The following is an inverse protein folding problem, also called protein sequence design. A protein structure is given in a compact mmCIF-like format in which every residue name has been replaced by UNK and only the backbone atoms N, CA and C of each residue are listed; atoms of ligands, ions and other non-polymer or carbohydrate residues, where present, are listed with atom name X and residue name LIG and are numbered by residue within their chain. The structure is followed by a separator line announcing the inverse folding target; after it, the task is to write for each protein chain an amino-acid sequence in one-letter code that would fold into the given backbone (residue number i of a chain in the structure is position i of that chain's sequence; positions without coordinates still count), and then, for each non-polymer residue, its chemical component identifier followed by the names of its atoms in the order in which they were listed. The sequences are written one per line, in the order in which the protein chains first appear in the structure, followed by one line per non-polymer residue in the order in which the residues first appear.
data_IF_195980166362
#
_entry.id   IF_195980166362
#
_cell.length_a   1.000
_cell.length_b   1.000
_cell.length_c   1.000
_cell.angle_alpha   90.00
_cell.angle_beta   90.00
_cell.angle_gamma   90.00
#
_symmetry.space_group_name_H-M   'P 1'
#
loop_
_entity.id
_entity.type
_entity.pdbx_description
1 polymer ?
#
# COMPACT_ATOMS: atom_id res chain seq x y z
N UNK A 1 -7.39 -18.09 33.74
CA UNK A 1 -7.93 -19.11 33.39
C UNK A 1 -8.27 -18.59 32.27
N UNK A 2 -7.97 -19.39 31.19
CA UNK A 2 -7.74 -19.16 29.74
C UNK A 2 -9.29 -18.96 29.29
N UNK A 3 -9.52 -17.64 28.43
CA UNK A 3 -10.85 -17.46 28.00
C UNK A 3 -10.92 -18.00 26.82
N UNK A 4 -11.93 -19.30 27.36
CA UNK A 4 -12.36 -20.08 26.02
C UNK A 4 -13.47 -19.36 25.62
N UNK A 5 -12.92 -18.74 24.27
CA UNK A 5 -13.89 -18.27 23.13
C UNK A 5 -15.16 -19.41 22.92
N UNK A 6 -16.01 -19.76 23.20
CA UNK A 6 -17.02 -20.51 22.68
C UNK A 6 -17.65 -20.41 21.29
N UNK A 7 -17.64 -21.00 20.72
CA UNK A 7 -17.88 -21.04 19.52
C UNK A 7 -19.07 -21.42 19.51
N UNK A 8 -20.25 -20.56 19.08
CA UNK A 8 -21.83 -20.28 18.52
C UNK A 8 -21.74 -21.13 17.15
N UNK A 9 -22.75 -22.28 17.64
CA UNK A 9 -22.69 -23.64 16.30
C UNK A 9 -23.81 -23.08 15.90
N UNK A 10 -23.42 -22.85 14.52
CA UNK A 10 -24.48 -22.81 13.44
C UNK A 10 -23.76 -21.95 12.33
N UNK A 11 -22.78 -21.36 12.77
CA UNK A 11 -21.60 -20.57 11.63
C UNK A 11 -21.20 -21.26 10.35
N UNK A 12 -22.19 -20.17 9.14
CA UNK A 12 -21.56 -20.25 8.13
C UNK A 12 -20.27 -20.43 7.97
N UNK A 13 -19.43 -21.61 7.68
CA UNK A 13 -18.40 -21.83 7.81
C UNK A 13 -17.37 -20.93 6.31
N UNK A 14 -17.20 -20.17 6.35
CA UNK A 14 -16.23 -19.25 5.57
C UNK A 14 -15.32 -19.87 5.45
N UNK A 15 -14.60 -19.71 4.08
CA UNK A 15 -13.64 -20.16 3.54
C UNK A 15 -12.19 -19.07 3.86
N UNK A 16 -11.41 -19.73 4.93
CA UNK A 16 -10.08 -18.63 5.67
C UNK A 16 -9.96 -17.76 4.63
N UNK A 17 -9.46 -17.68 3.27
CA UNK A 17 -9.21 -17.14 2.21
C UNK A 17 -10.15 -16.14 1.94
N UNK A 18 -11.32 -16.15 1.81
CA UNK A 18 -12.59 -15.28 1.79
C UNK A 18 -12.98 -14.50 3.22
N UNK A 19 -12.79 -15.20 4.33
CA UNK A 19 -12.98 -13.88 5.43
C UNK A 19 -11.64 -13.08 5.33
N UNK A 20 -10.07 -13.64 5.10
CA UNK A 20 -9.09 -12.68 5.13
C UNK A 20 -9.39 -11.39 3.74
N UNK A 21 -10.19 -11.51 2.59
CA UNK A 21 -10.34 -10.79 1.81
C UNK A 21 -11.60 -9.66 2.27
N UNK A 22 -12.42 -10.41 2.57
CA UNK A 22 -13.73 -9.32 3.56
C UNK A 22 -12.97 -8.33 5.04
N UNK A 23 -12.17 -8.96 5.28
CA UNK A 23 -11.13 -8.34 6.98
C UNK A 23 -10.33 -7.28 6.16
N UNK A 24 -9.11 -7.36 4.94
CA UNK A 24 -8.41 -6.46 4.61
C UNK A 24 -9.82 -5.22 4.47
N UNK A 25 -10.98 -5.43 3.26
CA UNK A 25 -11.32 -4.10 2.70
C UNK A 25 -12.13 -3.63 3.64
N UNK A 26 -12.54 -4.70 4.92
CA UNK A 26 -12.99 -3.80 6.34
C UNK A 26 -12.31 -2.53 7.05
N UNK A 27 -11.04 -3.38 6.81
CA UNK A 27 -9.82 -2.64 7.96
C UNK A 27 -8.95 -1.38 6.65
N UNK A 28 -9.08 -1.72 5.61
CA UNK A 28 -9.07 -0.68 4.52
C UNK A 28 -10.16 1.25 5.02
N UNK A 29 -11.28 0.35 5.46
CA UNK A 29 -12.11 1.73 5.70
C UNK A 29 -12.01 2.44 6.56
N UNK A 30 -11.75 1.08 8.08
CA UNK A 30 -11.05 1.69 9.46
C UNK A 30 -9.77 2.99 9.26
N UNK A 31 -8.71 2.44 8.67
CA UNK A 31 -7.57 3.00 8.01
C UNK A 31 -8.44 4.82 7.67
N UNK A 32 -9.18 4.89 6.58
CA UNK A 32 -9.47 5.61 6.05
C UNK A 32 -10.45 6.82 7.02
N UNK A 33 -10.82 6.22 7.80
CA UNK A 33 -11.74 7.09 9.13
C UNK A 33 -10.79 7.24 10.03
N UNK A 34 -9.50 6.69 10.21
CA UNK A 34 -8.32 6.91 11.66
C UNK A 34 -8.32 6.12 12.67
N UNK A 35 -9.60 5.24 12.29
CA UNK A 35 -9.65 4.20 13.12
C UNK A 35 -8.14 2.88 13.33
N UNK A 36 -7.24 3.24 13.11
CA UNK A 36 -5.74 2.55 12.82
C UNK A 36 -5.83 1.29 13.57
N UNK A 37 -5.76 1.25 14.80
CA UNK A 37 -5.85 0.03 15.73
C UNK A 37 -6.38 -0.82 15.30
N UNK A 38 -8.09 -0.50 15.05
CA UNK A 38 -9.04 -1.69 14.37
C UNK A 38 -8.48 -1.96 13.11
N UNK A 39 -8.06 -1.36 12.22
CA UNK A 39 -7.50 -1.99 11.35
C UNK A 39 -6.85 -2.50 11.50
N UNK A 40 -5.03 -2.33 12.52
CA UNK A 40 -4.21 -3.04 12.25
C UNK A 40 -4.97 -4.89 12.81
N UNK A 41 -5.65 -4.27 14.17
CA UNK A 41 -6.07 -5.74 14.49
C UNK A 41 -6.73 -6.60 13.52
N UNK A 42 -7.55 -6.03 12.52
CA UNK A 42 -7.96 -6.75 11.62
C UNK A 42 -7.54 -7.57 10.36
N UNK A 43 -6.28 -6.47 10.00
CA UNK A 43 -5.01 -6.93 9.22
C UNK A 43 -4.50 -8.26 9.60
N UNK A 44 -3.86 -7.85 11.14
CA UNK A 44 -3.03 -9.12 11.62
C UNK A 44 -3.86 -10.53 11.39
N UNK A 45 -5.11 -10.43 11.68
CA UNK A 45 -6.18 -11.67 11.68
C UNK A 45 -6.47 -12.03 10.06
N UNK A 46 -6.42 -11.22 9.50
CA UNK A 46 -6.36 -11.56 7.96
C UNK A 46 -5.19 -12.14 7.33
N UNK A 47 -3.99 -11.77 7.82
CA UNK A 47 -2.78 -12.20 7.64
C UNK A 47 -2.02 -13.49 8.10
N UNK A 48 -3.08 -13.92 9.43
CA UNK A 48 -2.90 -14.94 9.54
C UNK A 48 -3.70 -15.86 9.54
N UNK A 49 -5.31 -16.03 8.82
CA UNK A 49 -5.44 -16.73 7.91
C UNK A 49 -5.06 -16.79 6.69
N UNK A 50 -4.30 -16.09 5.95
CA UNK A 50 -3.51 -16.59 4.51
C UNK A 50 -2.20 -17.10 5.02
N UNK A 51 -1.65 -16.91 6.41
CA UNK A 51 -0.53 -17.92 6.31
C UNK A 51 -1.41 -19.28 6.65
N UNK A 52 -2.16 -19.55 7.28
CA UNK A 52 -2.74 -21.04 7.99
C UNK A 52 -2.79 -21.90 6.68
N UNK A 53 -3.44 -20.48 5.68
CA UNK A 53 -4.01 -21.60 4.79
C UNK A 53 -3.07 -22.48 3.91
N UNK A 54 -1.56 -22.11 3.72
CA UNK A 54 -0.38 -22.97 3.11
C UNK A 54 -0.14 -24.14 3.84
N UNK A 55 -0.61 -24.44 4.97
CA UNK A 55 0.03 -25.44 5.98
C UNK A 55 -0.53 -26.84 5.78
N UNK A 56 -1.69 -26.80 5.30
CA UNK A 56 -2.38 -28.27 5.45
C UNK A 56 -3.31 -28.76 4.18
N UNK A 57 -2.44 -28.15 3.15
CA UNK A 57 -2.53 -28.39 1.77
C UNK A 57 -2.01 -29.81 1.41
N UNK A 58 -2.33 -30.84 1.03
CA UNK A 58 -1.44 -31.94 0.71
C UNK A 58 -1.47 -31.43 -1.01
N UNK A 59 0.20 -31.78 -1.14
CA UNK A 59 0.70 -31.02 -2.83
C UNK A 59 -0.11 -31.28 -3.79
N UNK A 60 -0.76 -32.60 -3.90
CA UNK A 60 -1.48 -32.84 -5.47
C UNK A 60 -3.18 -32.18 -5.40
N UNK A 61 -3.52 -31.11 -4.26
CA UNK A 61 -4.55 -30.62 -4.23
C UNK A 61 -4.28 -28.57 -4.30
N UNK A 62 -3.12 -28.48 -4.55
CA UNK A 62 -2.82 -26.93 -4.80
C UNK A 62 -4.00 -26.20 -5.28
N UNK A 63 -4.69 -25.25 -4.97
CA UNK A 63 -5.77 -24.69 -5.41
C UNK A 63 -5.39 -23.57 -6.35
N UNK A 64 -5.82 -24.28 -7.63
CA UNK A 64 -4.93 -23.19 -8.44
C UNK A 64 -5.27 -21.85 -8.31
N UNK A 65 -4.39 -20.65 -8.01
CA UNK A 65 -4.57 -19.42 -8.01
C UNK A 65 -5.25 -18.68 -9.04
N UNK A 66 -6.41 -17.89 -8.50
CA UNK A 66 -7.03 -17.25 -9.39
C UNK A 66 -6.58 -15.84 -10.71
N UNK A 67 -6.04 -16.39 -11.94
CA UNK A 67 -5.57 -15.39 -13.03
C UNK A 67 -6.56 -14.04 -13.66
N UNK A 68 -7.42 -14.30 -12.97
CA UNK A 68 -8.66 -13.20 -13.39
C UNK A 68 -7.89 -11.84 -13.21
N UNK A 69 -8.40 -11.07 -14.42
CA UNK A 69 -8.29 -9.38 -14.52
C UNK A 69 -8.64 -9.14 -12.92
N UNK A 70 -9.68 -9.40 -12.00
CA UNK A 70 -9.92 -8.64 -10.53
C UNK A 70 -9.07 -9.48 -9.50
N UNK A 71 -8.26 -10.22 -9.67
CA UNK A 71 -7.37 -11.07 -8.72
C UNK A 71 -6.17 -9.91 -8.95
N UNK A 72 -5.63 -9.45 -10.11
CA UNK A 72 -4.71 -8.66 -10.14
C UNK A 72 -4.36 -7.53 -9.26
N UNK A 73 -3.35 -7.34 -8.80
CA UNK A 73 -2.69 -5.99 -8.01
C UNK A 73 -2.94 -5.00 -8.79
N UNK A 74 -3.20 -4.70 -10.27
CA UNK A 74 -3.49 -3.91 -10.86
C UNK A 74 -4.66 -3.36 -10.55
N UNK A 75 -5.69 -4.57 -10.56
CA UNK A 75 -7.57 -4.06 -10.80
C UNK A 75 -7.55 -3.67 -8.96
N UNK A 76 -6.33 -3.83 -8.27
CA UNK A 76 -7.05 -3.23 -6.88
C UNK A 76 -5.91 -1.99 -6.43
N UNK A 77 -5.38 -1.47 -7.56
CA UNK A 77 -4.58 0.07 -7.40
C UNK A 77 -5.46 0.88 -8.12
N UNK A 78 -6.32 0.22 -9.06
CA UNK A 78 -7.26 1.42 -10.15
C UNK A 78 -8.68 1.55 -9.38
N UNK A 79 -8.78 1.20 -8.26
CA UNK A 79 -10.09 1.26 -7.75
C UNK A 79 -10.06 3.16 -7.41
N UNK A 80 -10.49 3.65 -8.24
CA UNK A 80 -10.49 5.03 -8.53
C UNK A 80 -11.90 4.94 -7.49
N UNK A 81 -12.40 6.46 -7.23
CA UNK A 81 -13.36 6.90 -6.18
C UNK A 81 -14.97 6.92 -6.82
N UNK A 82 -15.18 5.61 -7.19
CA UNK A 82 -16.45 5.05 -7.58
C UNK A 82 -17.16 4.95 -5.70
N UNK A 83 -18.29 6.29 -5.93
CA UNK A 83 -19.38 6.21 -4.82
C UNK A 83 -19.55 4.75 -3.98
N UNK A 84 -19.42 3.72 -4.74
CA UNK A 84 -19.65 2.73 -4.14
C UNK A 84 -18.90 2.49 -3.14
N UNK A 85 -17.75 2.80 -2.73
CA UNK A 85 -17.05 2.77 -1.15
C UNK A 85 -18.17 2.85 -0.38
N UNK A 86 -19.51 3.78 -0.49
CA UNK A 86 -20.38 4.15 0.61
C UNK A 86 -21.27 3.07 0.68
N UNK A 87 -21.42 2.72 -0.19
CA UNK A 87 -22.83 1.83 -0.48
C UNK A 87 -22.36 0.23 0.49
N UNK A 88 -21.48 -0.30 -0.06
CA UNK A 88 -20.65 -1.50 0.31
C UNK A 88 -20.65 -1.81 1.92
N UNK A 89 -20.82 -0.18 2.72
CA UNK A 89 -20.68 -0.32 3.97
C UNK A 89 -21.68 -0.09 4.95
N UNK A 90 -22.98 0.41 3.97
CA UNK A 90 -23.79 0.54 4.98
C UNK A 90 -24.47 -0.95 5.15
N UNK A 91 -24.45 -2.04 4.28
CA UNK A 91 -24.73 -3.37 4.76
C UNK A 91 -24.05 -3.59 6.17
N UNK A 92 -22.91 -3.93 6.00
CA UNK A 92 -21.99 -4.44 6.70
C UNK A 92 -22.17 -3.72 8.48
N UNK A 93 -22.21 -2.51 8.77
CA UNK A 93 -22.66 -1.68 10.06
C UNK A 93 -23.61 -2.56 10.71
N UNK A 94 -24.92 -2.30 9.52
CA UNK A 94 -26.10 -2.99 10.11
C UNK A 94 -26.21 -4.23 10.74
N UNK A 95 -25.21 -5.39 9.80
CA UNK A 95 -24.46 -6.60 10.46
C UNK A 95 -24.13 -6.89 11.70
N UNK A 96 -23.23 -6.11 11.95
CA UNK A 96 -22.45 -6.15 13.04
C UNK A 96 -23.42 -5.55 14.66
N UNK A 97 -23.74 -4.32 13.97
CA UNK A 97 -24.66 -4.29 15.37
C UNK A 97 -25.53 -4.68 16.02
N UNK A 98 -26.29 -5.59 15.03
CA UNK A 98 -27.76 -6.75 15.28
C UNK A 98 -26.68 -7.74 16.04
N UNK A 99 -25.92 -8.22 16.09
CA UNK A 99 -25.09 -9.21 16.58
C UNK A 99 -24.89 -9.14 18.19
N UNK A 100 -24.53 -8.21 18.33
CA UNK A 100 -24.03 -7.31 19.92
C UNK A 100 -25.09 -7.27 20.71
N UNK A 101 -26.64 -6.80 19.89
CA UNK A 101 -27.17 -6.33 20.97
C UNK A 101 -28.08 -8.04 21.16
N UNK A 102 -28.43 -9.13 20.32
CA UNK A 102 -28.75 -10.02 20.98
C UNK A 102 -27.52 -10.90 22.12
N UNK A 103 -26.74 -10.51 22.19
CA UNK A 103 -25.76 -11.09 23.28
C UNK A 103 -25.76 -10.67 24.44
N UNK A 104 -26.34 -9.38 24.38
CA UNK A 104 -27.03 -8.76 26.04
C UNK A 104 -28.47 -8.90 26.22
N UNK A 105 -29.02 -8.98 25.67
CA UNK A 105 -30.90 -9.90 25.82
C UNK A 105 -30.80 -11.20 26.58
N UNK A 106 -29.96 -12.13 25.83
CA UNK A 106 -29.95 -13.46 26.34
C UNK A 106 -29.29 -13.49 27.85
N UNK A 107 -27.99 -12.79 28.28
CA UNK A 107 -27.75 -12.54 29.21
C UNK A 107 -28.36 -12.14 30.81
N UNK A 108 -29.63 -11.71 30.44
CA UNK A 108 -30.56 -11.09 31.05
C UNK A 108 -31.69 -12.21 31.85
N UNK A 109 -31.45 -13.22 30.74
CA UNK A 109 -32.79 -14.23 31.07
C UNK A 109 -32.68 -15.69 32.03
N UNK A 110 -31.05 -15.94 32.36
CA UNK A 110 -30.33 -17.05 32.58
C UNK A 110 -30.09 -16.93 34.29
N UNK A 111 -30.91 -17.30 35.01
CA UNK A 111 -30.74 -18.11 36.70
C UNK A 111 -30.33 -16.97 37.90
N UNK A 112 -31.49 -17.00 38.49
CA UNK A 112 -31.21 -16.91 39.88
C UNK A 112 -30.94 -18.55 40.81
N UNK A 113 -29.23 -18.39 40.92
CA UNK A 113 -28.96 -19.22 41.79
C UNK A 113 -28.51 -18.88 43.08
N UNK A 114 -28.65 -19.71 44.54
CA UNK A 114 -28.74 -19.37 45.57
C UNK A 114 -26.87 -19.48 46.07
N UNK A 115 -27.14 -18.58 46.76
CA UNK A 115 -25.56 -17.77 47.27
C UNK A 115 -25.07 -19.31 48.29
N UNK A 116 -23.90 -20.11 48.47
CA UNK A 116 -23.18 -20.28 49.98
C UNK A 116 -22.33 -19.40 50.13
N UNK A 117 -21.91 -18.96 51.64
CA UNK A 117 -20.98 -18.22 52.07
C UNK A 117 -19.60 -19.01 52.27
N UNK A 118 -18.69 -18.51 51.56
CA UNK A 118 -17.37 -18.87 52.46
C UNK A 118 -15.96 -17.72 51.93
N UNK A 119 -16.02 -17.70 53.14
CA UNK A 119 -14.33 -16.83 53.38
C UNK A 119 -13.48 -17.48 52.97
N UNK A 120 -12.34 -16.68 52.37
CA UNK A 120 -11.05 -16.60 52.38
C UNK A 120 -9.95 -16.32 51.41
N UNK A 121 -8.81 -15.50 51.90
CA UNK A 121 -7.86 -14.99 51.45
C UNK A 121 -7.21 -15.79 50.38
N UNK A 122 -6.33 -15.05 49.67
CA UNK A 122 -4.80 -14.44 49.54
C UNK A 122 -4.17 -14.41 48.33
N UNK A 123 -3.27 -13.51 48.00
CA UNK A 123 -2.49 -12.93 47.08
C UNK A 123 -1.96 -13.79 46.05
N UNK A 124 -1.92 -13.02 45.02
CA UNK A 124 -0.69 -13.47 44.12
C UNK A 124 -0.61 -12.37 43.10
N UNK A 125 0.49 -10.97 43.05
CA UNK A 125 0.73 -10.88 41.16
C UNK A 125 1.51 -11.41 40.79
N UNK A 126 1.56 -12.01 39.79
CA UNK A 126 2.36 -12.42 38.69
C UNK A 126 2.68 -11.84 37.29
N UNK A 127 2.91 -10.83 37.27
CA UNK A 127 3.92 -9.98 35.98
C UNK A 127 3.98 -10.95 35.51
N UNK A 128 3.26 -11.46 34.07
CA UNK A 128 3.86 -12.05 33.52
C UNK A 128 4.13 -11.18 31.89
N UNK A 129 5.72 -11.16 31.98
CA UNK A 129 6.01 -10.54 30.57
C UNK A 129 6.47 -11.17 29.51
N UNK A 130 5.84 -11.63 28.69
CA UNK A 130 5.66 -12.26 27.31
C UNK A 130 7.11 -11.95 26.72
N UNK A 131 8.05 -12.53 26.69
CA UNK A 131 9.37 -12.67 25.65
C UNK A 131 8.94 -13.45 24.25
N UNK A 132 8.82 -11.85 23.37
CA UNK A 132 9.19 -12.66 21.83
C UNK A 132 10.37 -12.95 21.57
N UNK A 133 10.51 -14.05 21.80
CA UNK A 133 11.61 -14.57 20.96
C UNK A 133 12.46 -13.68 19.37
N UNK A 134 13.36 -12.88 19.62
CA UNK A 134 13.85 -12.49 18.29
C UNK A 134 14.56 -13.89 17.37
N UNK A 135 13.36 -14.11 16.67
CA UNK A 135 14.06 -14.58 15.22
C UNK A 135 14.86 -13.35 14.17
N UNK A 136 15.77 -13.73 14.32
CA UNK A 136 17.09 -12.72 13.53
C UNK A 136 17.19 -13.06 12.71
N UNK A 137 16.12 -12.78 11.67
CA UNK A 137 16.14 -13.45 10.19
C UNK A 137 17.47 -11.92 9.95
N UNK A 138 18.79 -12.45 9.54
CA UNK A 138 19.48 -11.76 8.56
C UNK A 138 19.26 -11.01 7.58
N UNK A 139 18.95 -9.51 7.51
CA UNK A 139 18.91 -8.60 6.63
C UNK A 139 20.00 -8.80 5.88
N UNK A 140 19.31 -9.28 4.64
CA UNK A 140 20.52 -8.95 2.72
C UNK A 140 20.18 -7.45 2.74
N UNK A 141 21.49 -7.18 2.27
CA UNK A 141 21.46 -5.71 1.71
C UNK A 141 21.12 -6.00 0.63
N UNK A 142 19.71 -4.53 0.64
CA UNK A 142 19.54 -4.54 -0.72
C UNK A 142 20.43 -4.53 -2.10
N UNK A 143 20.36 -5.67 -2.89
CA UNK A 143 20.89 -5.32 -3.87
C UNK A 143 21.04 -4.49 -5.11
N UNK A 144 22.30 -3.95 -4.66
CA UNK A 144 22.42 -2.77 -5.72
C UNK A 144 22.51 -3.04 -7.58
N UNK A 145 21.27 -3.62 -7.44
CA UNK A 145 20.87 -4.17 -9.30
C UNK A 145 20.15 -3.87 -10.05
N UNK A 146 19.88 -2.46 -10.13
CA UNK A 146 19.69 -1.88 -11.21
C UNK A 146 19.84 -0.92 -12.28
N UNK A 147 21.04 -1.53 -12.84
CA UNK A 147 21.52 -0.88 -14.18
C UNK A 147 22.39 -1.88 -15.03
N UNK A 148 21.32 -2.89 -15.47
CA UNK A 148 21.99 -3.76 -16.94
C UNK A 148 20.78 -4.29 -17.77
N UNK A 149 19.73 -3.54 -18.07
CA UNK A 149 19.18 -3.48 -19.42
C UNK A 149 19.67 -2.69 -20.38
N UNK A 150 19.81 -2.63 -21.19
CA UNK A 150 20.02 -1.52 -22.39
C UNK A 150 21.56 -0.55 -22.63
N UNK A 151 22.28 -1.31 -23.52
CA UNK A 151 23.56 -0.36 -23.87
C UNK A 151 24.41 -1.20 -25.02
N UNK A 152 23.94 -1.46 -26.19
CA UNK A 152 25.21 -1.57 -27.13
C UNK A 152 24.86 -0.26 -27.97
N UNK A 153 25.79 -0.23 -28.56
CA UNK A 153 26.21 1.30 -29.53
C UNK A 153 26.18 2.53 -28.62
N UNK A 154 27.47 3.46 -28.43
CA UNK A 154 27.89 4.38 -29.17
C UNK A 154 29.30 4.73 -28.53
N UNK A 155 30.51 4.71 -29.42
CA UNK A 155 31.49 4.97 -28.86
C UNK A 155 32.10 6.02 -30.23
N UNK A 156 31.51 7.34 -29.14
CA UNK A 156 32.54 8.54 -30.14
C UNK A 156 32.15 9.81 -29.14
N UNK A 157 33.40 10.28 -28.77
CA UNK A 157 34.16 11.62 -28.80
C UNK A 157 33.30 12.89 -28.58
N UNK A 158 34.76 13.21 -27.06
CA UNK A 158 35.16 14.80 -27.15
C UNK A 158 35.11 16.13 -26.07
N UNK A 159 35.33 16.39 -24.97
CA UNK A 159 36.28 17.30 -24.70
C UNK A 159 35.60 18.29 -25.60
N UNK A 160 35.19 19.24 -24.13
CA UNK A 160 35.34 21.20 -24.41
C UNK A 160 34.55 21.45 -22.95
N UNK A 161 35.36 21.53 -22.18
CA UNK A 161 36.06 23.11 -22.20
C UNK A 161 34.79 24.50 -21.83
N UNK A 162 34.69 24.55 -20.25
CA UNK A 162 34.09 25.80 -19.89
C UNK A 162 34.37 26.69 -20.11
N UNK A 163 34.11 28.38 -20.78
CA UNK A 163 34.23 29.38 -19.22
C UNK A 163 32.93 30.43 -19.22
N UNK A 164 33.03 31.14 -17.71
CA UNK A 164 32.65 32.25 -17.83
C UNK A 164 31.27 32.97 -17.91
N UNK A 165 30.54 33.41 -16.63
CA UNK A 165 30.51 34.62 -16.12
C UNK A 165 29.97 35.50 -16.90
N UNK A 166 28.73 35.84 -16.98
CA UNK A 166 28.68 37.21 -17.16
C UNK A 166 27.09 37.79 -16.34
N UNK A 167 26.29 39.04 -16.40
CA UNK A 167 26.03 39.43 -15.32
C UNK A 167 24.77 40.14 -15.48
N UNK A 168 23.80 40.76 -14.49
CA UNK A 168 23.14 41.92 -14.39
C UNK A 168 21.67 42.18 -15.15
N UNK A 169 20.77 41.85 -14.39
CA UNK A 169 19.65 43.27 -14.28
C UNK A 169 18.53 42.78 -13.77
N UNK A 170 18.47 43.65 -12.52
CA UNK A 170 17.16 43.61 -11.88
C UNK A 170 16.17 44.87 -12.71
N UNK A 171 14.98 44.69 -13.14
CA UNK A 171 13.60 45.27 -13.54
C UNK A 171 12.76 44.58 -12.60
N UNK A 172 12.00 45.84 -11.67
CA UNK A 172 10.26 45.46 -11.60
C UNK A 172 9.34 46.14 -12.46
N UNK A 173 8.22 45.65 -12.75
CA UNK A 173 7.26 46.58 -12.16
C UNK A 173 6.02 46.06 -11.52
N UNK A 174 5.56 46.89 -10.45
CA UNK A 174 4.68 47.04 -9.64
C UNK A 174 3.07 46.83 -10.43
N UNK A 175 2.37 46.24 -10.53
CA UNK A 175 0.71 46.77 -10.81
C UNK A 175 -0.09 46.17 -10.49
N UNK A 176 -0.98 46.98 -9.43
CA UNK A 176 -1.58 46.72 -8.80
C UNK A 176 -3.36 46.68 -8.91
N UNK A 177 -3.83 45.67 -9.21
CA UNK A 177 -5.51 45.84 -9.36
C UNK A 177 -6.00 44.57 -8.16
N UNK A 178 -7.11 45.91 -7.62
CA UNK A 178 -8.11 44.92 -6.79
C UNK A 178 -9.39 44.08 -7.58
N UNK A 179 -9.84 43.02 -7.00
CA UNK A 179 -10.78 42.61 -7.60
C UNK A 179 -11.06 41.51 -6.28
N UNK A 180 -12.36 42.50 -5.91
CA UNK A 180 -13.48 41.37 -5.21
C UNK A 180 -13.54 40.21 -5.70
N UNK A 181 -13.22 39.20 -5.49
CA UNK A 181 -14.03 37.99 -5.89
C UNK A 181 -14.48 36.85 -4.49
N UNK A 182 -15.92 36.95 -3.75
CA UNK A 182 -16.15 36.30 -2.64
C UNK A 182 -16.14 34.86 -3.34
N UNK A 183 -14.95 34.23 -3.59
CA UNK A 183 -14.29 33.11 -2.95
C UNK A 183 -14.64 32.08 -1.41
N UNK A 184 -14.96 31.10 -1.28
CA UNK A 184 -14.90 30.40 0.00
C UNK A 184 -13.15 29.82 0.18
N UNK A 185 -12.45 30.65 0.56
CA UNK A 185 -11.37 30.30 1.04
C UNK A 185 -11.79 29.46 2.09
N UNK A 186 -11.28 28.26 1.67
CA UNK A 186 -10.39 27.11 2.70
C UNK A 186 -9.12 27.67 2.62
N UNK A 187 -9.09 28.01 4.24
CA UNK A 187 -7.68 29.11 4.59
C UNK A 187 -6.83 27.75 4.74
N UNK A 188 -6.08 27.11 3.77
CA UNK A 188 -4.86 26.51 3.51
C UNK A 188 -3.86 27.09 4.69
N UNK A 189 -4.12 27.26 5.73
CA UNK A 189 -3.52 26.90 7.41
C UNK A 189 -2.10 26.08 6.92
N UNK A 190 -1.31 26.36 6.34
CA UNK A 190 0.18 25.80 5.94
C UNK A 190 0.49 25.36 7.12
N UNK A 191 -0.07 24.96 8.38
CA UNK A 191 1.24 24.59 9.74
C UNK A 191 2.31 24.02 8.37
N UNK A 192 3.32 24.24 8.74
CA UNK A 192 4.79 23.32 8.71
C UNK A 192 4.81 22.48 8.95
N UNK A 193 3.72 21.05 8.42
CA UNK A 193 3.86 19.89 8.72
C UNK A 193 5.50 19.76 8.04
N UNK A 194 6.64 19.43 8.89
CA UNK A 194 7.81 18.83 8.02
C UNK A 194 7.87 17.55 7.58
N UNK A 195 6.36 16.99 7.21
CA UNK A 195 6.66 15.76 6.68
C UNK A 195 5.83 16.16 5.48
N UNK A 196 6.54 15.14 4.27
CA UNK A 196 6.12 15.21 2.70
C UNK A 196 4.74 14.85 2.68
N UNK A 197 4.75 14.20 1.37
CA UNK A 197 3.81 13.89 1.11
C UNK A 197 3.38 12.25 1.42
N UNK A 198 2.48 11.65 1.82
CA UNK A 198 2.32 10.23 2.47
C UNK A 198 0.94 9.54 1.49
N UNK A 199 1.51 8.94 1.02
CA UNK A 199 0.51 8.21 -0.48
C UNK A 199 -0.42 7.16 1.12
N UNK A 200 -1.97 7.96 1.25
CA UNK A 200 -2.77 7.50 1.81
C UNK A 200 -3.89 6.39 1.90
N UNK A 201 -4.04 6.33 0.70
CA UNK A 201 -4.95 5.15 0.22
C UNK A 201 -4.38 3.50 0.31
N UNK A 202 -5.68 2.98 1.18
CA UNK A 202 -5.57 1.74 1.26
C UNK A 202 -5.57 1.19 -0.03
N UNK A 203 -5.07 -0.27 -0.30
CA UNK A 203 -5.63 -1.05 -1.42
C UNK A 203 -7.26 -2.20 -1.31
N UNK A 204 -7.36 -2.06 -1.99
CA UNK A 204 -8.99 -3.14 -1.85
C UNK A 204 -9.12 -4.07 -2.69
N UNK A 205 -9.60 -5.29 -2.22
CA UNK A 205 -9.96 -6.43 -3.09
C UNK A 205 -10.84 -6.19 -3.85
N UNK A 206 -11.20 -6.35 -5.48
CA UNK A 206 -12.21 -6.36 -5.50
C UNK A 206 -13.62 -6.78 -5.17
N UNK A 207 -15.12 -6.23 -5.08
CA UNK A 207 -15.89 -7.15 -4.86
C UNK A 207 -16.43 -8.49 -5.54
N UNK A 208 -16.18 -8.37 -7.17
CA UNK A 208 -16.55 -9.84 -7.78
C UNK A 208 -15.83 -10.70 -7.32
N UNK A 209 -14.31 -10.43 -6.51
CA UNK A 209 -12.94 -11.75 -6.44
C UNK A 209 -14.15 -12.19 -4.92
N UNK A 210 -14.73 -11.45 -3.85
CA UNK A 210 -14.78 -11.92 -2.88
C UNK A 210 -16.40 -12.40 -3.01
N UNK A 211 -17.53 -12.33 -4.17
CA UNK A 211 -18.24 -13.08 -4.20
C UNK A 211 -18.37 -14.04 -5.69
N UNK A 212 -17.28 -14.14 -6.10
CA UNK A 212 -17.07 -15.11 -6.97
C UNK A 212 -16.29 -16.15 -6.25
N UNK A 213 -15.68 -16.13 -5.03
CA UNK A 213 -14.76 -16.65 -3.93
C UNK A 213 -13.49 -16.68 -4.36
N UNK A 214 -13.29 -16.17 -5.24
CA UNK A 214 -11.75 -16.27 -6.36
C UNK A 214 -10.32 -16.52 -5.05
N UNK A 215 -9.20 -17.28 -5.21
CA UNK A 215 -7.91 -17.06 -4.44
C UNK A 215 -6.94 -16.34 -5.15
N UNK A 216 -6.78 -15.15 -4.83
CA UNK A 216 -5.93 -14.12 -4.86
C UNK A 216 -4.03 -14.59 -4.54
N UNK A 217 -4.03 -15.77 -3.68
CA UNK A 217 -2.91 -16.32 -3.49
C UNK A 217 -1.75 -14.97 -2.92
N UNK A 218 -0.44 -15.10 -3.98
CA UNK A 218 0.23 -13.92 -3.17
C UNK A 218 -0.06 -12.72 -2.75
N UNK A 219 -0.82 -11.96 -4.42
CA UNK A 219 -1.65 -10.73 -4.46
C UNK A 219 -2.14 -10.35 -2.87
N UNK A 220 -3.03 -11.36 -2.21
CA UNK A 220 -3.70 -10.57 -1.12
C UNK A 220 -3.25 -10.20 -0.12
N UNK A 221 -1.42 -11.46 -0.04
CA UNK A 221 -0.64 -11.10 1.09
C UNK A 221 -0.31 -9.85 1.14
N UNK A 222 0.22 -9.47 -0.22
CA UNK A 222 0.69 -7.86 -0.44
C UNK A 222 0.15 -7.47 -0.35
N UNK A 223 -1.30 -6.93 -0.32
CA UNK A 223 -2.40 -6.31 0.03
C UNK A 223 -2.58 -5.85 1.61
N UNK A 224 -2.23 -7.03 2.13
CA UNK A 224 -2.67 -7.04 3.68
C UNK A 224 -1.40 -6.66 4.30
N UNK A 225 -0.06 -6.86 3.65
CA UNK A 225 1.25 -5.97 4.33
C UNK A 225 1.32 -4.68 4.25
N UNK A 226 0.95 -4.23 2.51
CA UNK A 226 0.91 -3.01 2.31
C UNK A 226 -0.12 -2.37 3.01
N UNK A 227 -1.02 -2.43 2.84
CA UNK A 227 -2.27 -2.42 4.28
C UNK A 227 -2.14 -2.02 5.58
N UNK A 228 -1.36 -2.78 6.09
CA UNK A 228 -0.76 -2.63 7.60
C UNK A 228 0.55 -2.16 8.03
N UNK A 229 1.73 -1.63 7.15
CA UNK A 229 2.23 -0.98 6.74
C UNK A 229 2.08 0.49 6.79
N UNK A 230 1.00 0.54 6.38
CA UNK A 230 0.25 2.05 5.77
C UNK A 230 -0.12 2.84 7.19
N UNK A 231 -1.37 1.56 7.96
CA UNK A 231 -1.84 1.92 8.83
C UNK A 231 -0.77 2.17 10.27
N UNK A 232 0.16 1.60 10.44
CA UNK A 232 1.36 2.12 10.97
C UNK A 232 1.96 3.11 10.94
N UNK A 233 1.94 3.50 9.38
CA UNK A 233 2.66 4.68 8.88
C UNK A 233 1.23 5.84 9.64
N UNK A 234 0.62 5.89 9.08
CA UNK A 234 -0.92 7.02 9.60
C UNK A 234 -0.64 7.06 11.22
N UNK A 235 -1.11 6.01 11.80
CA UNK A 235 -1.13 6.17 12.97
C UNK A 235 -0.07 6.90 14.34
N UNK A 236 1.35 6.76 13.85
CA UNK A 236 2.72 7.31 13.83
C UNK A 236 2.21 9.07 13.26
N UNK A 237 1.94 9.41 12.08
CA UNK A 237 1.79 10.86 11.43
C UNK A 237 0.16 11.27 12.50
N UNK A 238 -0.79 10.92 13.13
CA UNK A 238 -1.63 10.90 13.60
C UNK A 238 -1.40 11.58 15.26
N UNK A 239 -0.51 10.41 15.46
CA UNK A 239 0.37 10.41 16.99
C UNK A 239 1.01 12.18 16.96
N UNK A 240 2.02 12.28 15.93
CA UNK A 240 2.74 13.83 15.62
C UNK A 240 2.19 15.14 15.77
N UNK A 241 0.90 14.84 15.13
CA UNK A 241 0.10 16.07 14.86
C UNK A 241 -0.38 16.23 16.34
N UNK A 242 -1.16 15.46 16.74
CA UNK A 242 -1.68 15.20 18.48
C UNK A 242 -0.43 16.43 19.26
N UNK A 243 0.37 15.90 18.83
CA UNK A 243 2.00 16.32 19.93
C UNK A 243 2.28 17.93 19.68
N UNK A 244 1.99 18.20 18.43
CA UNK A 244 2.19 19.56 17.79
C UNK A 244 1.62 20.51 18.69
N UNK A 245 0.17 20.00 18.82
CA UNK A 245 -1.13 21.62 19.47
C UNK A 245 -0.69 21.29 21.24
N UNK A 246 -0.04 20.31 21.15
CA UNK A 246 -0.24 19.82 23.46
C UNK A 246 1.16 20.27 23.83
N UNK A 247 2.40 20.70 22.80
CA UNK A 247 3.87 20.77 23.09
C UNK A 247 4.01 22.25 23.77
N UNK A 248 3.09 23.25 24.00
CA UNK A 248 3.61 24.44 24.42
C UNK A 248 3.84 24.77 26.09
N UNK A 249 3.39 23.50 26.64
CA UNK A 249 3.23 23.60 28.14
C UNK A 249 4.42 22.97 28.71
N UNK A 250 4.67 21.24 28.64
CA UNK A 250 4.96 20.29 29.69
C UNK A 250 5.90 19.36 28.92
N UNK A 251 6.63 19.20 30.23
CA UNK A 251 8.27 18.03 30.32
C UNK A 251 7.53 17.02 29.60
N UNK A 252 6.27 16.19 29.63
CA UNK A 252 5.72 14.99 28.75
C UNK A 252 6.17 14.63 27.21
N UNK A 253 6.70 15.11 26.88
CA UNK A 253 7.61 15.54 25.52
C UNK A 253 8.18 14.04 24.79
N UNK A 254 8.76 13.42 26.04
CA UNK A 254 9.31 12.51 25.28
C UNK A 254 9.19 10.53 25.29
N UNK A 255 8.27 10.91 26.05
CA UNK A 255 7.56 9.14 26.53
C UNK A 255 6.67 9.10 25.29
N UNK A 256 6.37 10.03 24.33
CA UNK A 256 5.17 9.88 23.91
C UNK A 256 5.93 9.84 21.99
N UNK A 257 7.01 10.50 21.86
CA UNK A 257 7.87 9.87 20.87
C UNK A 257 8.42 8.90 20.54
N UNK A 258 8.48 7.78 21.52
CA UNK A 258 8.81 6.09 21.24
C UNK A 258 7.59 5.58 20.93
N UNK A 259 6.43 6.09 21.16
CA UNK A 259 5.28 5.47 20.52
C UNK A 259 5.30 5.61 19.24
N UNK A 260 5.48 6.52 18.53
CA UNK A 260 5.39 7.17 17.15
C UNK A 260 6.62 6.48 16.58
N UNK A 261 7.71 6.72 17.30
CA UNK A 261 8.75 5.90 16.41
C UNK A 261 9.07 4.13 16.27
N UNK A 262 7.76 3.69 17.61
CA UNK A 262 7.98 2.44 17.24
C UNK A 262 6.72 1.49 16.18
N UNK A 263 5.79 2.61 15.97
CA UNK A 263 5.22 2.34 14.77
C UNK A 263 5.70 2.60 13.57
N UNK A 264 6.44 3.89 13.56
CA UNK A 264 7.09 3.90 11.97
C UNK A 264 8.14 2.84 12.10
N UNK A 265 8.78 2.16 12.88
CA UNK A 265 9.93 0.98 12.84
C UNK A 265 9.23 -0.50 12.61
N UNK A 266 8.03 -0.50 12.67
CA UNK A 266 6.64 -1.44 11.83
C UNK A 266 6.21 -1.07 10.73
N UNK A 267 6.30 0.29 10.42
CA UNK A 267 5.56 0.26 9.00
C UNK A 267 6.78 -0.21 8.11
N UNK A 268 8.01 0.42 8.44
CA UNK A 268 9.38 0.68 7.74
C UNK A 268 9.72 -1.30 7.18
N UNK A 269 9.13 -2.28 8.77
CA UNK A 269 9.72 -3.69 7.92
C UNK A 269 8.75 -4.06 6.84
N UNK A 270 7.60 -3.22 7.41
CA UNK A 270 6.20 -3.97 6.66
C UNK A 270 6.14 -3.91 5.08
N UNK A 271 6.77 -2.28 4.72
CA UNK A 271 6.56 -2.02 3.45
C UNK A 271 8.22 -2.87 2.85
N UNK A 272 9.35 -3.07 3.49
CA UNK A 272 10.68 -3.79 3.23
C UNK A 272 9.92 -5.17 2.38
N UNK A 273 8.93 -5.79 3.58
CA UNK A 273 8.66 -7.14 3.37
C UNK A 273 7.82 -6.82 1.95
N UNK A 274 6.36 -6.19 1.98
CA UNK A 274 5.78 -6.11 0.72
C UNK A 274 6.75 -5.71 -0.32
N UNK A 275 7.50 -4.99 -0.19
CA UNK A 275 8.45 -4.36 -1.46
C UNK A 275 9.24 -5.71 -2.10
N UNK A 276 9.70 -6.67 -1.23
CA UNK A 276 10.20 -7.78 -1.31
C UNK A 276 9.18 -9.11 -1.50
N UNK A 277 8.35 -9.07 -1.37
CA UNK A 277 7.31 -9.65 -1.53
C UNK A 277 6.50 -9.74 -3.51
N UNK A 278 6.86 -8.15 -3.65
CA UNK A 278 6.22 -7.69 -5.09
C UNK A 278 7.11 -8.04 -5.91
N UNK A 279 8.69 -7.89 -5.70
CA UNK A 279 9.53 -8.33 -6.90
C UNK A 279 9.25 -9.76 -6.89
N UNK A 280 9.12 -10.87 -5.82
CA UNK A 280 8.87 -12.08 -6.10
C UNK A 280 7.77 -12.53 -6.88
N UNK A 281 6.66 -11.76 -6.82
CA UNK A 281 5.73 -12.09 -7.10
C UNK A 281 5.80 -11.83 -9.38
N UNK A 282 6.76 -10.12 -9.50
CA UNK A 282 7.12 -10.12 -10.93
C UNK A 282 7.93 -11.35 -11.42
N UNK A 283 8.82 -11.75 -10.77
CA UNK A 283 9.43 -13.19 -11.22
C UNK A 283 8.96 -14.13 -11.20
N UNK A 284 7.92 -14.46 -10.50
CA UNK A 284 7.27 -15.48 -10.80
C UNK A 284 6.81 -15.56 -11.93
N UNK A 285 6.27 -14.05 -12.58
CA UNK A 285 5.37 -14.11 -13.86
C UNK A 285 5.47 -14.27 -14.92
N UNK A 286 7.24 -13.73 -15.09
CA UNK A 286 8.26 -13.82 -15.84
C UNK A 286 8.28 -15.41 -16.28
N UNK A 287 7.99 -16.19 -15.22
CA UNK A 287 8.98 -17.68 -15.26
C UNK A 287 8.11 -17.92 -16.31
N UNK A 288 6.66 -18.09 -15.75
CA UNK A 288 5.12 -18.95 -16.18
C UNK A 288 4.98 -18.23 -17.55
N UNK A 289 5.44 -17.27 -18.46
CA UNK A 289 5.10 -16.98 -19.58
C UNK A 289 6.42 -17.73 -20.42
N UNK A 290 7.01 -17.95 -19.92
CA UNK A 290 8.72 -19.18 -20.65
C UNK A 290 7.80 -20.34 -21.44
N UNK A 291 7.46 -20.67 -20.68
CA UNK A 291 7.57 -22.59 -20.67
C UNK A 291 6.00 -23.20 -21.75
N UNK A 292 5.32 -21.87 -22.09
CA UNK A 292 4.40 -22.28 -23.02
C UNK A 292 4.85 -22.40 -24.64
N UNK A 293 5.69 -21.62 -24.82
CA UNK A 293 6.17 -21.88 -26.14
C UNK A 293 7.15 -22.76 -27.04
N UNK A 294 7.54 -23.70 -26.08
CA UNK A 294 8.66 -24.86 -26.45
C UNK A 294 8.18 -26.20 -26.51
N UNK A 295 6.40 -26.21 -26.81
CA UNK A 295 5.87 -27.74 -26.93
C UNK A 295 4.96 -27.96 -28.25
N UNK A 296 5.36 -26.90 -29.49
CA UNK A 296 4.89 -27.25 -30.52
C UNK A 296 5.86 -28.15 -31.07
N UNK A 297 5.57 -29.42 -30.81
CA UNK A 297 6.41 -30.50 -31.36
C UNK A 297 6.30 -30.29 -33.34
N UNK A 298 7.19 -30.53 -34.08
CA UNK A 298 7.00 -30.66 -35.24
C UNK A 298 6.43 -31.70 -35.84
N UNK A 299 4.77 -31.60 -36.26
CA UNK A 299 4.35 -32.18 -37.43
C UNK A 299 4.80 -32.14 -38.35
N UNK A 300 5.52 -33.54 -38.93
CA UNK A 300 5.46 -33.88 -40.64
C UNK A 300 4.28 -34.02 -41.02
N UNK A 301 4.12 -33.20 -41.91
CA UNK A 301 2.69 -33.38 -42.58
C UNK A 301 2.73 -34.41 -43.50
N UNK A 302 1.33 -35.18 -43.47
CA UNK A 302 0.78 -35.18 -44.75
C UNK A 302 -0.58 -34.81 -45.31
N UNK A 303 -0.54 -34.07 -46.55
CA UNK A 303 -2.12 -34.01 -47.30
C UNK A 303 -3.11 -33.20 -47.21
N UNK A 304 -3.10 -32.31 -47.47
CA UNK A 304 -4.47 -31.60 -48.76
C UNK A 304 -5.70 -31.77 -47.88
N UNK A 305 -6.37 -30.72 -48.01
CA UNK A 305 -7.54 -30.24 -48.64
C UNK A 305 -7.89 -28.89 -48.29
N UNK A 306 -7.93 -28.01 -49.23
CA UNK A 306 -8.51 -26.62 -49.51
C UNK A 306 -9.82 -26.50 -48.14
N UNK A 307 -9.71 -25.54 -47.37
CA UNK A 307 -10.86 -24.48 -47.02
C UNK A 307 -10.45 -23.34 -46.69
N UNK A 308 -10.92 -21.98 -47.02
CA UNK A 308 -10.81 -20.53 -47.04
C UNK A 308 -11.77 -20.55 -46.23
N UNK A 309 -10.95 -20.02 -44.80
CA UNK A 309 -11.88 -19.90 -43.54
C UNK A 309 -11.17 -18.33 -43.10
N UNK A 310 -11.32 -17.51 -42.76
CA UNK A 310 -11.37 -16.01 -42.16
C UNK A 310 -10.50 -15.66 -41.06
N UNK A 311 -9.47 -15.12 -41.23
CA UNK A 311 -8.02 -15.02 -40.20
C UNK A 311 -8.18 -14.17 -39.64
N UNK A 312 -9.14 -13.45 -39.39
CA UNK A 312 -9.22 -11.85 -38.11
C UNK A 312 -9.14 -12.14 -36.38
N UNK A 313 -8.80 -12.93 -35.86
CA UNK A 313 -9.03 -13.34 -34.27
C UNK A 313 -7.77 -13.44 -33.78
N UNK A 314 -6.40 -12.58 -33.76
CA UNK A 314 -5.26 -13.03 -33.08
C UNK A 314 -4.44 -11.28 -32.26
N UNK A 315 -5.70 -10.46 -32.10
CA UNK A 315 -4.87 -9.10 -31.50
C UNK A 315 -4.95 -8.69 -30.07
N UNK A 316 -5.40 -10.06 -29.58
CA UNK A 316 -6.01 -9.57 -28.21
C UNK A 316 -4.96 -9.48 -26.37
N UNK A 317 -4.06 -10.68 -27.11
CA UNK A 317 -2.99 -10.37 -26.15
C UNK A 317 -2.11 -9.79 -25.29
N UNK A 318 -1.81 -8.57 -26.37
CA UNK A 318 -1.08 -7.54 -25.94
C UNK A 318 -1.35 -6.15 -24.87
N UNK A 319 -2.43 -6.12 -24.77
CA UNK A 319 -3.54 -5.19 -23.75
C UNK A 319 -2.85 -5.65 -22.28
N UNK A 320 -3.16 -6.71 -22.00
CA UNK A 320 -2.86 -7.38 -20.32
C UNK A 320 -1.34 -7.70 -20.04
N UNK A 321 -0.47 -7.58 -20.96
CA UNK A 321 0.82 -7.71 -20.23
C UNK A 321 1.36 -6.40 -19.95
N UNK A 322 0.57 -5.24 -20.57
CA UNK A 322 1.32 -3.83 -20.34
C UNK A 322 0.22 -3.22 -19.01
N UNK A 323 -1.05 -3.78 -18.90
CA UNK A 323 -1.81 -3.21 -17.63
C UNK A 323 -0.91 -4.04 -16.40
N UNK A 324 -0.09 -5.19 -16.34
CA UNK A 324 0.30 -5.44 -15.46
C UNK A 324 1.58 -4.73 -15.04
N UNK A 325 2.47 -4.39 -16.12
CA UNK A 325 3.73 -3.28 -16.18
C UNK A 325 3.45 -2.12 -15.50
N UNK A 326 2.30 -1.65 -15.65
CA UNK A 326 1.76 -0.29 -15.01
C UNK A 326 1.39 -0.44 -13.52
N UNK A 327 0.68 -1.56 -12.96
CA UNK A 327 0.64 -1.94 -12.03
C UNK A 327 1.74 -2.35 -11.28
N UNK A 328 2.77 -2.66 -11.88
CA UNK A 328 3.57 -2.88 -10.85
C UNK A 328 5.04 -1.56 -10.66
N UNK A 329 4.75 -0.99 -11.65
CA UNK A 329 5.33 0.47 -11.84
C UNK A 329 4.82 1.20 -10.48
N UNK A 330 3.12 1.41 -10.55
CA UNK A 330 2.67 2.08 -9.98
C UNK A 330 2.97 2.15 -8.08
N UNK A 331 3.05 0.80 -8.09
CA UNK A 331 3.08 -0.13 -6.33
C UNK A 331 4.76 0.25 -5.87
N UNK A 332 5.27 0.18 -7.06
CA UNK A 332 6.48 0.97 -6.75
C UNK A 332 7.29 1.88 -5.98
N UNK A 333 6.72 3.10 -7.17
CA UNK A 333 6.41 4.76 -6.85
C UNK A 333 6.11 4.89 -5.74
N UNK A 334 4.34 4.01 -5.08
CA UNK A 334 3.89 4.34 -4.02
C UNK A 334 4.63 3.87 -2.92
N UNK A 335 5.14 2.68 -2.83
CA UNK A 335 6.17 1.89 -1.68
C UNK A 335 7.33 3.06 -1.76
N UNK A 336 8.18 3.70 -3.09
CA UNK A 336 9.38 4.04 -2.66
C UNK A 336 9.07 5.42 -1.76
N UNK A 337 7.87 5.91 -2.51
CA UNK A 337 7.81 7.28 -1.61
C UNK A 337 7.39 7.27 -0.15
N UNK A 338 6.38 6.08 0.26
CA UNK A 338 6.48 5.75 1.90
C UNK A 338 7.29 5.66 2.51
N UNK A 339 8.28 4.53 1.81
CA UNK A 339 9.41 4.62 2.47
C UNK A 339 10.67 5.57 2.99
N UNK A 340 10.62 6.19 1.86
CA UNK A 340 11.26 7.81 1.63
C UNK A 340 10.81 8.33 3.06
N UNK A 341 9.62 9.06 2.81
CA UNK A 341 8.99 9.59 3.92
C UNK A 341 9.01 8.94 5.72
N UNK A 342 9.11 7.82 5.43
CA UNK A 342 9.83 6.59 6.73
C UNK A 342 11.16 7.24 7.38
N UNK A 343 11.46 7.11 6.34
CA UNK A 343 13.53 7.41 6.72
C UNK A 343 14.00 8.86 6.81
N UNK A 344 13.03 9.98 6.27
CA UNK A 344 12.76 11.08 6.53
C UNK A 344 12.85 11.44 8.16
N UNK A 345 11.47 10.99 8.33
CA UNK A 345 11.01 10.94 9.61
C UNK A 345 12.02 10.26 10.82
N UNK A 346 12.54 9.61 10.74
CA UNK A 346 13.47 8.73 11.75
C UNK A 346 15.00 9.70 11.61
N UNK A 347 15.17 10.10 10.64
CA UNK A 347 16.20 11.37 10.41
C UNK A 347 17.59 10.52 9.70
N UNK A 348 17.04 9.36 8.94
CA UNK A 348 17.91 8.85 7.99
C UNK A 348 18.25 9.23 6.51
N UNK A 349 18.69 10.37 6.49
CA UNK A 349 18.68 11.13 5.12
C UNK A 349 19.04 10.79 4.26
N UNK A 350 20.29 9.62 4.30
CA UNK A 350 20.79 8.36 3.21
C UNK A 350 19.93 7.56 2.28
N UNK A 351 18.77 6.95 2.81
CA UNK A 351 18.48 6.12 2.38
C UNK A 351 16.74 7.04 2.42
N UNK A 352 16.91 7.87 2.65
CA UNK A 352 15.46 8.79 2.62
C UNK A 352 16.05 9.53 0.93
N UNK A 353 17.17 9.65 0.94
CA UNK A 353 17.72 10.06 -0.48
C UNK A 353 17.63 9.50 -1.64
N UNK A 354 17.99 8.09 -0.85
CA UNK A 354 17.60 6.80 -2.24
C UNK A 354 16.27 6.18 -2.82
N UNK A 355 15.81 6.34 -1.90
CA UNK A 355 13.97 6.41 -2.16
C UNK A 355 13.84 7.27 -3.32
N UNK A 356 14.33 8.21 -3.14
CA UNK A 356 13.43 9.44 -3.42
C UNK A 356 13.89 9.80 -5.16
N UNK A 357 15.72 9.40 -4.98
CA UNK A 357 16.24 8.75 -6.61
C UNK A 357 15.50 7.87 -7.54
N UNK A 358 15.42 6.37 -6.64
CA UNK A 358 14.45 5.80 -7.09
C UNK A 358 13.31 6.44 -7.72
N UNK A 359 12.98 6.54 -6.75
CA UNK A 359 11.19 7.46 -6.93
C UNK A 359 10.92 8.50 -8.22
N UNK A 360 12.44 9.32 -8.57
CA UNK A 360 12.85 10.22 -9.27
C UNK A 360 13.05 9.71 -10.99
N UNK A 361 13.40 8.40 -10.85
CA UNK A 361 14.01 7.41 -11.62
C UNK A 361 12.63 6.89 -12.32
N UNK A 362 11.42 5.95 -11.50
CA UNK A 362 10.26 6.10 -11.99
C UNK A 362 9.39 7.29 -12.48
N UNK A 363 9.28 7.83 -11.88
CA UNK A 363 8.64 9.08 -12.78
C UNK A 363 9.43 9.20 -14.00
N UNK A 364 10.24 9.49 -14.03
CA UNK A 364 11.11 10.10 -15.73
C UNK A 364 10.78 8.67 -16.38
N UNK A 365 10.90 7.33 -16.19
CA UNK A 365 10.20 6.09 -16.63
C UNK A 365 8.69 6.29 -17.46
N UNK A 366 8.18 7.44 -15.86
CA UNK A 366 6.59 7.48 -16.72
C UNK A 366 6.14 8.71 -17.62
N UNK A 367 6.80 9.18 -17.36
CA UNK A 367 6.69 10.74 -18.51
C UNK A 367 7.46 10.07 -19.63
N UNK A 368 8.70 9.27 -19.86
CA UNK A 368 9.33 9.10 -21.29
C UNK A 368 7.91 8.24 -22.06
N UNK A 369 7.46 7.19 -21.36
CA UNK A 369 6.92 6.04 -21.80
C UNK A 369 5.19 7.04 -21.37
N UNK A 370 4.83 7.85 -21.93
CA UNK A 370 3.78 8.78 -21.78
C UNK A 370 2.72 7.51 -21.47
N UNK A 371 2.79 7.19 -19.77
CA UNK A 371 1.88 6.39 -19.06
C UNK A 371 1.28 7.12 -17.93
N UNK A 372 0.35 6.80 -17.87
CA UNK A 372 -0.74 7.62 -16.85
C UNK A 372 -1.03 6.27 -15.47
N UNK A 373 -0.14 6.98 -14.46
CA UNK A 373 0.00 5.35 -13.65
C UNK A 373 -0.64 6.53 -12.44
N UNK A 374 -0.38 7.09 -12.12
CA UNK A 374 -1.17 7.97 -11.14
C UNK A 374 -2.33 9.29 -10.91
N UNK A 375 -3.23 9.67 -10.40
CA UNK A 375 -3.93 10.65 -10.42
C UNK A 375 -3.24 11.87 -10.13
N UNK A 376 -3.73 13.01 -10.69
CA UNK A 376 -2.80 14.53 -11.03
C UNK A 376 -2.49 14.89 -9.55
N UNK A 377 -3.69 14.28 -8.46
CA UNK A 377 -2.93 14.90 -6.71
C UNK A 377 -1.87 14.14 -6.40
N UNK A 378 -1.94 12.62 -6.83
CA UNK A 378 -1.03 11.85 -6.36
C UNK A 378 0.40 12.17 -6.82
N UNK A 379 0.08 12.72 -7.99
CA UNK A 379 1.63 12.77 -9.37
C UNK A 379 2.55 13.98 -8.41
N UNK A 380 1.51 15.03 -7.96
CA UNK A 380 1.85 16.74 -7.65
C UNK A 380 2.93 15.71 -6.27
N UNK A 381 1.72 15.43 -5.79
CA UNK A 381 2.66 15.41 -4.44
C UNK A 381 4.08 14.51 -4.51
N UNK A 382 3.91 13.19 -5.21
CA UNK A 382 5.59 12.88 -5.24
C UNK A 382 6.50 13.58 -5.75
N UNK A 383 5.93 14.47 -6.79
CA UNK A 383 6.66 15.71 -7.59
C UNK A 383 7.47 16.62 -6.26
N UNK A 384 6.18 17.23 -5.24
CA UNK A 384 6.73 17.82 -4.15
C UNK A 384 7.85 17.00 -3.15
N UNK A 385 7.93 15.72 -3.28
CA UNK A 385 8.93 15.09 -2.45
C UNK A 385 10.11 15.01 -2.99
N UNK A 386 10.59 14.96 -4.32
CA UNK A 386 11.42 14.60 -4.94
C UNK A 386 11.86 15.88 -5.35
N UNK A 387 11.00 17.19 -5.61
CA UNK A 387 11.48 18.82 -5.95
C UNK A 387 13.35 18.93 -5.26
N UNK A 388 13.41 19.00 -4.22
CA UNK A 388 14.38 19.26 -3.15
C UNK A 388 16.15 18.13 -4.27
N UNK A 389 15.66 16.98 -4.67
CA UNK A 389 16.94 16.07 -4.89
C UNK A 389 17.07 16.64 -7.01
N UNK A 390 15.73 17.61 -7.37
CA UNK A 390 16.02 17.94 -8.37
C UNK A 390 16.63 19.35 -8.57
N UNK A 391 17.53 20.19 -7.21
CA UNK A 391 18.20 21.03 -6.84
C UNK A 391 16.92 22.25 -7.54
N UNK A 392 15.35 21.97 -7.01
CA UNK A 392 14.26 22.74 -7.03
C UNK A 392 14.11 23.38 -5.91
N UNK A 393 14.77 24.07 -4.78
CA UNK A 393 14.85 24.51 -3.60
C UNK A 393 13.65 25.60 -4.27
N UNK A 394 12.83 25.40 -2.52
CA UNK A 394 11.75 26.35 -2.44
C UNK A 394 12.03 27.90 -2.41
N UNK A 395 12.01 27.78 -3.97
CA UNK A 395 12.19 29.58 -3.64
C UNK A 395 10.90 30.04 -4.55
N UNK A 396 10.18 30.03 -3.49
CA UNK A 396 8.69 30.40 -3.87
C UNK A 396 7.64 30.13 -4.76
N UNK A 397 7.92 29.22 -5.66
CA UNK A 397 7.37 29.03 -6.62
C UNK A 397 5.60 28.36 -6.44
N UNK A 398 5.15 30.15 -6.10
CA UNK A 398 3.90 29.87 -6.74
C UNK A 398 2.96 29.21 -7.77
N UNK A 399 2.46 28.21 -7.40
CA UNK A 399 1.61 27.98 -8.88
C UNK A 399 2.02 26.72 -10.07
N UNK A 400 2.12 25.31 -10.16
CA UNK A 400 2.03 24.26 -11.06
C UNK A 400 1.10 24.81 -12.58
N UNK A 401 0.63 25.79 -12.76
CA UNK A 401 -0.17 25.67 -13.93
C UNK A 401 0.73 25.95 -15.21
N UNK A 402 2.11 26.17 -15.18
CA UNK A 402 3.14 25.91 -16.20
C UNK A 402 4.21 24.71 -16.75
N UNK A 403 3.88 23.91 -16.37
CA UNK A 403 4.34 22.93 -16.45
C UNK A 403 3.49 22.13 -17.28
N UNK A 404 2.50 21.92 -17.27
CA UNK A 404 1.51 20.98 -18.48
C UNK A 404 1.42 21.48 -20.02
N UNK A 405 2.56 22.74 -20.29
CA UNK A 405 2.71 23.51 -21.40
C UNK A 405 4.06 23.25 -21.92
N UNK A 406 5.22 22.55 -21.65
CA UNK A 406 6.43 22.21 -22.08
C UNK A 406 6.81 20.72 -22.02
N UNK A 407 5.79 19.74 -22.02
CA UNK A 407 6.07 18.23 -21.73
C UNK A 407 4.54 18.09 -22.87
#
# INVERSE_FOLDING_TARGET
MPVSLKNNTIGEYYPPQLLSQKLNNRAAFLITTGHYEEGIALLTKALKLTSNSQVDTPADQHQATCNCKACSLESCLIMEHEPFMSSLMIDQLTSTQNQGQQQEQDDQQGYYCPKPNTSSSSNSSSSDDEMFHRTSMGLCSLPATASQLGSRNAQQRRNLKSPSTLSVSTESPSSSFSAVDTSTATTATTTITDFGFVYRRPLLVNQQCIDEMHDMGITLSLLILFNLALAHHLKAIASFNTQQVSSSLSNSSFKMKKSSLKALQQALKLYELAYQLHIDYIQQSEESSSVSNNNQQPQESESSSSSNNDNDNNDSNSDDEYNRSIGSLRFTMIISNNLGEIHHAIGNTGKHTLCLQHLLSAIMYVVDSNLVVLDSNEMDGFYSNVAPIMGLSNKGYMCTSSMKEKI
#
